data_IF_744384178559
#
_entry.id   IF_744384178559
#
_cell.length_a   1.000
_cell.length_b   1.000
_cell.length_c   1.000
_cell.angle_alpha   90.00
_cell.angle_beta   90.00
_cell.angle_gamma   90.00
#
_symmetry.space_group_name_H-M   'P 1'
#
loop_
_entity.id
_entity.type
_entity.pdbx_description
1 polymer ?
#
# COMPACT_ATOMS: atom_id res chain seq x y z
N UNK A 1 -17.64 6.03 11.47
CA UNK A 1 -17.90 5.08 12.16
C UNK A 1 -17.73 3.61 10.34
N UNK A 2 -18.64 4.26 9.44
CA UNK A 2 -18.41 3.41 7.83
C UNK A 2 -16.90 3.17 7.64
N UNK A 3 -16.55 4.23 7.60
CA UNK A 3 -14.61 4.04 7.24
C UNK A 3 -14.10 3.80 8.05
N UNK A 4 -14.18 3.10 9.32
CA UNK A 4 -13.07 2.17 9.95
C UNK A 4 -14.22 0.84 9.82
N UNK A 5 -15.04 0.30 10.09
CA UNK A 5 -15.25 -1.18 9.35
C UNK A 5 -14.60 -1.35 7.68
N UNK A 6 -15.29 -0.39 6.76
CA UNK A 6 -14.57 -0.40 5.71
C UNK A 6 -12.68 -0.92 5.77
N UNK A 7 -12.05 -0.35 6.08
CA UNK A 7 -10.69 -0.02 5.93
C UNK A 7 -10.57 -1.62 6.40
N UNK A 8 -11.00 -1.88 7.66
CA UNK A 8 -10.78 -3.22 8.94
C UNK A 8 -11.41 -4.59 7.30
N UNK A 9 -12.47 -4.27 6.86
CA UNK A 9 -12.64 -5.25 5.50
C UNK A 9 -11.91 -5.54 4.45
N UNK A 10 -11.49 -4.41 4.13
CA UNK A 10 -10.28 -4.55 3.28
C UNK A 10 -9.19 -5.33 3.93
N UNK A 11 -8.85 -4.95 4.94
CA UNK A 11 -7.22 -5.49 5.22
C UNK A 11 -7.69 -7.18 5.49
N UNK A 12 -8.99 -7.73 6.13
CA UNK A 12 -9.22 -9.13 6.05
C UNK A 12 -9.43 -9.00 4.34
N UNK A 13 -9.99 -8.72 3.90
CA UNK A 13 -10.40 -9.53 2.15
C UNK A 13 -8.74 -9.56 1.48
N UNK A 14 -7.67 -9.21 1.67
CA UNK A 14 -6.49 -8.73 1.07
C UNK A 14 -5.80 -9.82 1.93
N UNK A 15 -5.69 -10.06 2.79
CA UNK A 15 -5.35 -11.04 3.75
C UNK A 15 -5.82 -12.82 3.22
N UNK A 16 -7.35 -12.87 3.45
CA UNK A 16 -8.04 -14.25 2.93
C UNK A 16 -7.72 -14.37 1.47
N UNK A 17 -7.45 -13.36 0.80
CA UNK A 17 -7.65 -13.61 -1.10
C UNK A 17 -5.91 -14.37 -1.40
N UNK A 18 -4.92 -13.76 -0.53
CA UNK A 18 -3.40 -14.00 -0.77
C UNK A 18 -3.14 -14.95 -0.28
N UNK A 19 -3.60 -15.14 0.85
CA UNK A 19 -3.79 -16.77 1.65
C UNK A 19 -4.11 -18.01 1.05
N UNK A 20 -5.28 -17.73 0.47
CA UNK A 20 -5.93 -18.89 -0.42
C UNK A 20 -5.14 -18.92 -2.04
N UNK A 21 -4.59 -18.02 -2.42
CA UNK A 21 -3.90 -17.95 -3.25
C UNK A 21 -2.08 -18.97 -3.22
N UNK A 22 -1.37 -18.06 -2.00
CA UNK A 22 -0.56 -18.94 -1.74
C UNK A 22 -0.75 -20.73 -1.41
N UNK A 23 -1.37 -20.60 -0.66
CA UNK A 23 -2.66 -22.53 -0.82
C UNK A 23 -2.79 -23.20 -1.81
N UNK A 24 -3.57 -22.23 -2.77
CA UNK A 24 -3.47 -23.02 -4.17
C UNK A 24 -2.91 -23.10 -5.09
N UNK A 25 -1.71 -21.84 -4.99
CA UNK A 25 -0.41 -22.52 -5.72
C UNK A 25 0.67 -23.67 -4.79
N UNK A 26 0.65 -24.01 -3.59
CA UNK A 26 0.88 -25.11 -3.09
C UNK A 26 0.39 -26.30 -3.10
N UNK A 27 -0.72 -26.09 -3.40
CA UNK A 27 -1.43 -27.19 -4.03
C UNK A 27 -1.48 -28.04 -5.66
N UNK A 28 -0.57 -26.93 -6.15
CA UNK A 28 -0.61 -27.28 -7.55
C UNK A 28 1.05 -27.73 -7.79
N UNK A 29 1.87 -27.25 -6.84
CA UNK A 29 3.30 -27.19 -6.87
C UNK A 29 3.86 -28.10 -5.82
N UNK A 30 3.21 -28.90 -4.82
CA UNK A 30 3.90 -29.06 -3.80
C UNK A 30 5.43 -28.62 -3.27
N UNK A 31 5.14 -27.05 -3.28
CA UNK A 31 6.34 -26.39 -3.46
C UNK A 31 5.85 -25.09 -1.68
N UNK A 32 6.58 -25.62 -0.78
CA UNK A 32 5.96 -24.12 0.29
C UNK A 32 6.04 -22.92 0.11
N UNK A 33 6.70 -22.26 -1.19
CA UNK A 33 7.58 -21.40 -0.95
C UNK A 33 6.44 -20.28 -1.60
N UNK A 34 4.89 -20.98 -2.29
CA UNK A 34 4.22 -20.06 -2.63
C UNK A 34 2.81 -19.77 -1.14
N UNK A 35 3.57 -20.34 -0.41
CA UNK A 35 3.17 -19.76 1.44
C UNK A 35 4.00 -18.89 1.93
N UNK A 36 5.21 -19.15 1.71
CA UNK A 36 5.50 -18.15 2.38
C UNK A 36 5.81 -16.89 1.70
N UNK A 37 5.94 -16.93 0.19
CA UNK A 37 5.45 -15.42 -0.51
C UNK A 37 4.15 -14.52 -0.29
N UNK A 38 3.56 -15.40 0.13
CA UNK A 38 1.87 -14.99 0.39
C UNK A 38 2.06 -14.47 1.85
N UNK A 39 2.83 -15.15 2.94
CA UNK A 39 2.61 -14.68 3.92
C UNK A 39 3.81 -13.26 4.53
N UNK A 40 5.00 -13.55 3.35
CA UNK A 40 6.07 -12.41 3.25
C UNK A 40 4.95 -11.09 2.57
N UNK A 41 4.47 -10.80 2.04
CA UNK A 41 3.69 -10.36 1.18
C UNK A 41 2.52 -9.68 1.86
N UNK A 42 1.44 -10.15 2.89
CA UNK A 42 0.67 -10.10 3.67
C UNK A 42 1.19 -9.48 4.71
N UNK A 43 2.83 -9.83 5.80
CA UNK A 43 3.12 -8.86 6.55
C UNK A 43 3.31 -7.67 6.33
N UNK A 44 4.11 -7.35 5.06
CA UNK A 44 4.71 -5.93 4.95
C UNK A 44 3.67 -5.12 4.33
N UNK A 45 2.29 -5.71 3.49
CA UNK A 45 1.02 -5.08 3.25
C UNK A 45 1.05 -4.75 4.88
N UNK A 46 0.26 -5.43 5.74
CA UNK A 46 0.10 -4.77 7.22
C UNK A 46 1.26 -3.87 7.77
N UNK A 47 2.20 -4.16 7.70
CA UNK A 47 3.76 -3.05 8.08
C UNK A 47 2.97 -1.93 7.62
N UNK A 48 3.31 -1.41 6.35
CA UNK A 48 3.02 -0.66 5.24
C UNK A 48 1.63 0.23 6.23
N UNK A 49 0.26 -0.60 6.37
CA UNK A 49 -0.75 0.23 6.90
C UNK A 49 -0.64 0.69 8.41
N UNK A 50 0.23 -0.15 9.34
CA UNK A 50 0.33 0.11 10.77
C UNK A 50 1.16 1.40 10.91
N UNK A 51 2.26 0.83 10.28
CA UNK A 51 3.73 2.25 10.39
C UNK A 51 3.09 3.81 9.91
N UNK A 52 1.93 4.00 9.03
CA UNK A 52 0.79 4.86 8.58
C UNK A 52 0.07 5.46 9.84
N UNK A 53 -0.85 4.14 10.15
CA UNK A 53 -1.23 4.82 11.79
C UNK A 53 -0.46 5.06 12.95
N UNK A 54 0.52 4.80 13.19
CA UNK A 54 1.65 4.81 14.42
C UNK A 54 1.92 6.20 13.88
N UNK A 55 2.26 6.47 12.87
CA UNK A 55 3.09 8.42 12.32
C UNK A 55 2.28 8.89 12.28
N UNK A 56 0.51 8.79 12.12
CA UNK A 56 -0.73 9.90 12.09
C UNK A 56 -0.76 10.37 13.64
N UNK A 57 -0.93 9.12 14.38
CA UNK A 57 -0.85 8.96 15.90
C UNK A 57 0.40 9.88 16.75
N UNK A 58 1.40 9.91 16.19
CA UNK A 58 2.60 10.85 16.44
C UNK A 58 2.47 12.40 16.50
N UNK A 59 2.28 12.37 14.94
CA UNK A 59 2.05 13.45 14.24
C UNK A 59 0.54 14.54 14.92
N UNK A 60 -0.50 13.55 15.47
CA UNK A 60 -1.37 14.32 15.51
C UNK A 60 -1.48 14.29 17.42
N UNK A 61 -0.65 13.91 18.03
CA UNK A 61 -0.63 14.06 19.24
C UNK A 61 0.95 15.59 19.07
N UNK A 62 1.33 15.62 18.64
CA UNK A 62 2.29 16.92 18.42
C UNK A 62 1.24 18.17 18.08
N UNK A 63 0.61 18.02 17.15
CA UNK A 63 -0.36 18.92 16.13
C UNK A 63 -1.87 18.65 16.28
N UNK A 64 -2.84 18.78 17.00
CA UNK A 64 -3.72 18.62 17.44
C UNK A 64 -4.77 18.95 15.56
N UNK A 65 -4.11 19.67 14.80
CA UNK A 65 -4.89 20.20 13.44
C UNK A 65 -4.52 19.22 12.87
N UNK A 66 -2.87 18.45 12.66
CA UNK A 66 -2.56 17.59 11.67
C UNK A 66 -3.56 16.85 10.76
N UNK A 67 -4.29 16.22 11.54
CA UNK A 67 -5.46 15.27 10.65
C UNK A 67 -6.42 16.52 9.52
N UNK A 68 -6.56 17.67 10.07
CA UNK A 68 -7.42 18.52 9.18
C UNK A 68 -6.87 19.25 8.42
N UNK A 69 -5.61 19.20 8.63
CA UNK A 69 -4.42 19.72 7.54
C UNK A 69 -4.30 18.52 5.86
N UNK A 70 -4.30 17.35 6.65
CA UNK A 70 -4.05 16.04 5.86
C UNK A 70 -5.53 16.48 4.92
N UNK A 71 -6.58 16.27 5.17
CA UNK A 71 -7.69 16.38 4.86
C UNK A 71 -7.99 17.68 3.83
N UNK A 72 -7.53 18.84 3.91
CA UNK A 72 -7.26 20.06 3.29
C UNK A 72 -6.59 19.78 1.63
N UNK A 73 -5.61 19.09 2.11
CA UNK A 73 -3.98 18.68 1.29
C UNK A 73 -4.80 17.81 0.33
N UNK A 74 -5.51 16.76 0.60
CA UNK A 74 -6.25 15.95 -0.62
C UNK A 74 -7.43 16.13 -1.05
N UNK A 75 -7.98 17.24 -0.69
CA UNK A 75 -9.17 17.65 -1.43
C UNK A 75 -8.16 18.80 -2.30
N UNK A 76 -7.20 19.08 -2.34
CA UNK A 76 -6.36 20.38 -3.14
C UNK A 76 -6.01 19.65 -4.69
N UNK A 77 -5.83 17.91 -4.63
CA UNK A 77 -4.88 17.18 -5.09
C UNK A 77 -5.78 17.35 -6.16
N UNK A 78 -5.86 17.87 -7.59
CA UNK A 78 -6.27 17.70 -8.57
C UNK A 78 -6.32 16.31 -9.52
N UNK A 79 -7.69 15.64 -9.60
CA UNK A 79 -8.03 14.41 -9.82
C UNK A 79 -8.04 14.94 -11.53
N UNK A 80 -7.36 15.42 -12.30
CA UNK A 80 -7.17 15.64 -13.23
C UNK A 80 -6.68 14.23 -14.05
N UNK A 81 -7.23 13.76 -14.65
CA UNK A 81 -7.12 12.93 -15.35
C UNK A 81 -6.29 13.07 -16.62
N UNK A 82 -5.85 12.06 -17.31
CA UNK A 82 -4.76 12.43 -18.95
C UNK A 82 -5.38 13.53 -19.63
N UNK A 83 -4.76 15.13 -19.77
CA UNK A 83 -4.91 16.18 -20.35
C UNK A 83 -4.59 16.02 -21.91
N UNK A 84 -4.23 17.09 -22.55
CA UNK A 84 -3.13 17.42 -23.74
C UNK A 84 -1.82 18.18 -23.30
N UNK A 85 -1.57 17.74 -22.02
CA UNK A 85 -0.17 18.72 -21.46
C UNK A 85 0.72 17.09 -21.01
N UNK A 86 1.56 16.49 -22.41
CA UNK A 86 2.88 16.23 -22.16
C UNK A 86 3.43 15.83 -20.66
N UNK A 87 3.82 16.84 -20.27
CA UNK A 87 4.54 16.68 -19.21
C UNK A 87 3.50 16.31 -17.96
N UNK A 88 2.31 17.09 -17.53
CA UNK A 88 1.11 16.51 -16.95
C UNK A 88 1.00 14.93 -16.86
N UNK A 89 1.08 14.19 -18.32
CA UNK A 89 0.65 13.19 -18.04
C UNK A 89 1.54 12.25 -18.29
N UNK A 90 2.70 12.51 -18.11
CA UNK A 90 4.04 11.65 -17.62
C UNK A 90 3.91 11.57 -16.09
N UNK A 91 3.86 12.77 -15.80
CA UNK A 91 3.83 13.19 -14.23
C UNK A 91 2.89 12.41 -13.62
N UNK A 92 1.06 12.26 -14.08
CA UNK A 92 -0.02 11.24 -13.81
C UNK A 92 0.62 9.64 -14.07
N UNK A 93 1.12 9.56 -15.04
CA UNK A 93 1.33 8.06 -15.21
C UNK A 93 2.23 7.34 -14.33
N UNK A 94 3.81 8.14 -13.41
CA UNK A 94 4.28 7.88 -12.93
C UNK A 94 4.17 7.58 -11.51
N UNK A 95 2.96 8.42 -11.15
CA UNK A 95 1.86 8.27 -10.06
C UNK A 95 0.82 7.03 -9.86
N UNK A 96 0.28 7.04 -11.06
CA UNK A 96 -0.32 5.78 -11.15
C UNK A 96 0.28 4.58 -11.44
N UNK A 97 1.63 4.62 -11.98
CA UNK A 97 2.30 3.34 -11.62
C UNK A 97 2.93 3.21 -10.35
N UNK A 98 3.18 4.01 -9.34
CA UNK A 98 3.18 3.97 -8.09
C UNK A 98 2.28 3.62 -7.39
N UNK A 99 0.76 3.67 -8.06
CA UNK A 99 -0.16 2.56 -7.36
C UNK A 99 0.01 1.40 -7.40
N UNK A 100 -0.07 0.94 -9.27
CA UNK A 100 0.30 -0.41 -9.42
C UNK A 100 1.77 -0.98 -8.45
N UNK A 101 2.58 -0.58 -8.66
CA UNK A 101 3.46 -1.09 -7.48
C UNK A 101 3.31 -1.28 -6.10
N UNK A 102 2.38 -0.40 -5.50
CA UNK A 102 2.05 -0.54 -4.23
C UNK A 102 0.99 -1.41 -4.04
N UNK A 103 -0.07 -2.17 -4.52
CA UNK A 103 -0.47 -2.89 -5.33
C UNK A 103 -2.02 -2.20 -4.28
N UNK A 104 -2.74 -0.92 -5.09
CA UNK A 104 -3.33 -0.63 -4.38
C UNK A 104 -4.95 -1.24 -4.45
N UNK A 105 -6.06 -1.15 -3.94
CA UNK A 105 -7.48 -2.13 -3.82
C UNK A 105 -7.82 -2.47 -5.56
N UNK A 106 -7.49 -1.27 -6.33
CA UNK A 106 -8.23 -2.16 -7.83
C UNK A 106 -6.95 -2.83 -8.57
N UNK A 107 -5.83 -2.96 -8.27
CA UNK A 107 -4.62 -3.41 -8.89
C UNK A 107 -4.77 -4.67 -8.06
N UNK A 108 -4.35 -5.10 -7.07
CA UNK A 108 -4.28 -6.03 -6.71
C UNK A 108 -5.51 -7.73 -6.92
N UNK A 109 -6.57 -6.98 -7.02
CA UNK A 109 -8.08 -7.46 -7.81
C UNK A 109 -7.97 -8.22 -8.98
N UNK A 110 -7.21 -7.00 -10.03
CA UNK A 110 -7.19 -6.78 -11.50
C UNK A 110 -5.34 -8.22 -11.47
N UNK A 111 -4.69 -7.76 -10.97
CA UNK A 111 -3.91 -9.09 -10.57
C UNK A 111 -3.68 -10.03 -10.36
N UNK A 112 -4.63 -10.53 -9.47
CA UNK A 112 -5.26 -11.21 -8.80
C UNK A 112 -5.71 -12.69 -9.68
N UNK A 113 -6.88 -11.65 -10.48
CA UNK A 113 -8.06 -11.99 -11.33
C UNK A 113 -6.91 -12.67 -12.25
N UNK A 114 -5.96 -11.60 -12.95
CA UNK A 114 -5.19 -12.06 -14.32
C UNK A 114 -4.08 -13.28 -13.98
N UNK A 115 -3.80 -13.21 -12.64
CA UNK A 115 -3.26 -14.79 -11.98
C UNK A 115 -4.16 -16.04 -12.36
N UNK A 116 -4.96 -15.81 -12.06
CA UNK A 116 -5.68 -17.35 -12.15
C UNK A 116 -6.74 -17.62 -13.54
N UNK A 117 -6.64 -16.02 -14.11
CA UNK A 117 -7.30 -16.79 -15.52
C UNK A 117 -6.23 -17.44 -16.25
N UNK A 118 -4.38 -16.66 -16.11
CA UNK A 118 -3.43 -17.19 -17.00
C UNK A 118 -2.91 -18.44 -16.28
N UNK A 119 -3.49 -18.63 -15.50
CA UNK A 119 -2.98 -20.06 -14.13
C UNK A 119 -1.21 -19.60 -13.77
N UNK A 120 -1.13 -17.97 -13.43
CA UNK A 120 0.15 -17.19 -13.20
C UNK A 120 0.47 -16.84 -11.78
N UNK A 121 -0.20 -17.73 -10.49
CA UNK A 121 -0.41 -17.74 -9.28
C UNK A 121 1.44 -17.14 -8.66
N UNK A 122 2.52 -18.22 -9.38
CA UNK A 122 3.31 -17.96 -8.41
C UNK A 122 4.06 -16.62 -8.78
N UNK A 123 4.01 -16.52 -10.71
CA UNK A 123 4.85 -15.48 -10.53
C UNK A 123 4.32 -14.33 -10.14
N UNK A 124 2.88 -13.94 -10.09
CA UNK A 124 2.01 -13.07 -9.02
C UNK A 124 2.59 -12.88 -7.33
N UNK A 125 2.42 -13.72 -7.02
CA UNK A 125 2.92 -13.94 -5.64
C UNK A 125 4.53 -13.40 -5.22
N UNK A 126 5.22 -13.64 -6.15
CA UNK A 126 6.44 -13.04 -6.32
C UNK A 126 6.91 -11.73 -6.75
N UNK A 127 5.87 -11.02 -7.28
CA UNK A 127 5.68 -9.67 -7.49
C UNK A 127 5.10 -9.10 -6.63
N UNK A 128 4.01 -9.71 -5.88
CA UNK A 128 3.43 -9.18 -4.46
C UNK A 128 4.71 -9.23 -3.26
N UNK A 129 5.11 -10.20 -2.75
CA UNK A 129 5.61 -10.04 -2.14
C UNK A 129 7.20 -9.33 -2.03
N UNK A 130 7.87 -8.96 -3.50
CA UNK A 130 9.16 -8.45 -3.56
C UNK A 130 8.43 -6.79 -3.27
N UNK A 131 7.44 -6.44 -3.94
CA UNK A 131 6.50 -5.32 -4.13
C UNK A 131 6.26 -4.66 -2.79
N UNK A 132 5.87 -5.35 -2.04
CA UNK A 132 5.34 -5.64 -0.72
C UNK A 132 6.37 -5.04 0.48
N UNK A 133 7.67 -5.96 0.02
CA UNK A 133 8.86 -5.61 0.66
C UNK A 133 9.75 -4.40 0.66
N UNK A 134 9.25 -3.90 -0.43
CA UNK A 134 10.19 -3.06 -0.67
C UNK A 134 9.42 -1.61 -0.41
N UNK A 135 7.98 -1.35 -0.91
CA UNK A 135 6.97 -0.23 -0.65
C UNK A 135 6.67 -0.25 0.82
N UNK A 136 6.76 -1.55 1.77
CA UNK A 136 6.83 -1.75 3.48
C UNK A 136 8.01 -1.31 3.75
N UNK A 137 9.13 -1.75 3.73
CA UNK A 137 10.57 -0.84 4.11
C UNK A 137 10.56 0.29 3.90
N UNK A 138 10.79 0.95 2.79
CA UNK A 138 10.90 2.26 2.45
C UNK A 138 9.93 3.20 2.37
N UNK A 139 8.41 2.84 2.73
CA UNK A 139 7.68 3.93 3.08
C UNK A 139 7.89 3.98 4.45
N UNK A 140 7.96 2.83 5.48
CA UNK A 140 8.07 3.23 6.60
C UNK A 140 9.47 3.65 7.28
N UNK A 141 10.25 3.55 6.40
CA UNK A 141 11.77 4.37 6.50
C UNK A 141 11.57 5.77 6.62
N UNK A 142 11.25 6.19 5.08
CA UNK A 142 10.99 7.47 4.63
C UNK A 142 9.49 8.02 6.22
N UNK A 143 8.74 7.81 6.62
CA UNK A 143 7.84 8.32 7.36
C UNK A 143 8.99 8.57 8.58
N UNK A 144 9.79 7.46 8.97
CA UNK A 144 10.56 7.61 10.40
C UNK A 144 11.46 8.80 10.19
N UNK A 145 12.38 9.16 8.90
CA UNK A 145 12.87 9.88 8.81
C UNK A 145 12.16 11.49 8.61
N UNK A 146 11.32 11.57 7.86
CA UNK A 146 10.12 12.71 8.18
C UNK A 146 9.51 13.05 9.88
N UNK A 147 9.60 12.13 10.62
CA UNK A 147 9.02 12.37 11.97
C UNK A 147 10.44 13.02 12.74
N UNK A 148 11.65 12.34 12.52
CA UNK A 148 12.76 12.85 12.89
C UNK A 148 12.93 13.95 12.35
N UNK A 149 12.57 14.67 11.70
CA UNK A 149 12.68 16.32 11.20
C UNK A 149 12.04 17.00 11.69
N UNK A 150 10.97 16.81 11.67
CA UNK A 150 9.78 17.37 12.44
C UNK A 150 10.41 17.61 13.75
N UNK A 151 10.65 16.69 14.49
CA UNK A 151 11.47 16.45 15.73
C UNK A 151 12.49 17.42 16.17
N UNK A 152 13.27 17.90 15.05
CA UNK A 152 14.41 18.95 14.94
C UNK A 152 14.22 20.38 14.97
N UNK A 153 12.87 20.90 14.05
CA UNK A 153 11.89 21.66 14.32
C UNK A 153 11.35 22.41 15.62
N UNK A 154 12.33 23.40 15.98
CA UNK A 154 11.33 24.32 17.34
C UNK A 154 9.87 24.59 16.85
N UNK A 155 9.22 24.01 17.79
CA UNK A 155 7.69 25.03 17.65
C UNK A 155 7.70 26.11 17.73
N UNK A 156 7.56 27.38 17.03
CA UNK A 156 7.55 28.60 17.44
C UNK A 156 6.30 28.80 18.12
N UNK A 157 6.31 29.32 19.44
CA UNK A 157 5.25 29.73 20.38
C UNK A 157 4.76 30.64 19.85
#
# INVERSE_FOLDING_TARGET
VGSYYDRITDQIQVTLWFAAAGFAAFAQTNSVTPVFLSLLGIAFYGLRGYAKYVALEIETARNPDYPAQIAQMKQVQPTAGPGFDLKANIAWLGREQSKVLAFDEGVFIFMLSAALIFDQLIPMLWVFAASQLFWGLYKSWLRGENIDKNLKVPTQK
#
